data_IF_190541208169
#
_entry.id   IF_190541208169
#
_cell.length_a   1.000
_cell.length_b   1.000
_cell.length_c   1.000
_cell.angle_alpha   90.00
_cell.angle_beta   90.00
_cell.angle_gamma   90.00
#
_symmetry.space_group_name_H-M   'P 1'
#
loop_
_entity.id
_entity.type
_entity.pdbx_description
1 polymer ?
#
# COMPACT_ATOMS: atom_id res chain seq x y z
N UNK A 1 5.34 13.78 -13.31
CA UNK A 1 5.04 12.13 -13.19
C UNK A 1 5.19 11.69 -14.83
N UNK A 2 6.45 10.35 -14.70
CA UNK A 2 7.09 9.95 -15.63
C UNK A 2 5.88 9.39 -16.48
N UNK A 3 5.57 9.30 -18.04
CA UNK A 3 4.79 8.47 -18.77
C UNK A 3 4.55 7.02 -18.82
N UNK A 4 5.17 6.21 -17.96
CA UNK A 4 5.28 4.84 -17.65
C UNK A 4 3.90 4.73 -17.05
N UNK A 5 3.16 3.60 -17.01
CA UNK A 5 2.24 2.82 -15.65
C UNK A 5 2.94 3.15 -14.28
N UNK A 6 2.55 3.03 -13.13
CA UNK A 6 2.86 3.32 -12.01
C UNK A 6 3.43 1.78 -11.68
N UNK A 7 4.46 1.75 -10.37
CA UNK A 7 4.77 0.50 -10.21
C UNK A 7 5.04 0.49 -8.82
N UNK A 8 4.95 -0.65 -7.93
CA UNK A 8 5.08 -0.53 -6.21
C UNK A 8 6.20 0.09 -6.05
N UNK A 9 7.20 0.18 -6.79
CA UNK A 9 8.54 1.48 -6.42
C UNK A 9 7.90 2.92 -6.33
N UNK A 10 7.35 3.09 -7.07
CA UNK A 10 6.68 4.44 -7.16
C UNK A 10 5.93 4.66 -5.63
N UNK A 11 5.02 3.72 -5.50
CA UNK A 11 4.01 3.75 -3.92
C UNK A 11 5.62 4.05 -2.68
N UNK A 12 6.72 3.46 -2.69
CA UNK A 12 7.45 3.20 -1.76
C UNK A 12 8.16 4.60 -1.66
N UNK A 13 8.51 5.61 -3.05
CA UNK A 13 9.02 6.84 -3.02
C UNK A 13 8.16 7.42 -2.66
N UNK A 14 6.81 7.48 -2.83
CA UNK A 14 5.59 8.51 -2.91
C UNK A 14 5.58 8.25 -1.35
N UNK A 15 5.74 7.23 -0.39
CA UNK A 15 4.73 7.06 0.48
C UNK A 15 6.48 7.36 1.67
N UNK A 16 7.49 7.42 1.23
CA UNK A 16 8.75 7.80 1.77
C UNK A 16 9.02 9.56 1.55
N UNK A 17 8.52 9.90 0.74
CA UNK A 17 8.88 11.40 0.87
C UNK A 17 7.72 12.41 1.90
N UNK A 18 7.04 11.72 2.77
CA UNK A 18 5.72 12.43 3.51
C UNK A 18 6.61 12.62 4.62
N UNK A 19 6.37 14.42 4.89
CA UNK A 19 7.35 14.60 6.19
C UNK A 19 6.64 14.23 7.67
N UNK A 20 8.06 13.77 7.92
CA UNK A 20 8.34 13.23 9.31
C UNK A 20 7.44 11.50 9.41
N UNK A 21 7.62 11.29 8.22
CA UNK A 21 7.54 9.85 7.74
C UNK A 21 8.39 8.82 8.59
N UNK A 22 8.08 7.66 9.06
CA UNK A 22 8.81 6.37 9.52
C UNK A 22 8.68 5.23 8.72
N UNK A 23 9.09 4.58 8.16
CA UNK A 23 9.17 3.34 7.48
C UNK A 23 9.69 2.10 8.71
N UNK A 24 8.56 1.31 9.02
CA UNK A 24 8.89 0.14 9.92
C UNK A 24 8.65 -1.16 9.75
N UNK A 25 9.10 -2.51 10.27
CA UNK A 25 8.83 -3.79 9.11
C UNK A 25 7.89 -4.53 10.19
N UNK A 26 6.75 -4.87 9.35
CA UNK A 26 5.68 -5.90 9.71
C UNK A 26 5.92 -7.01 10.97
N UNK A 27 5.34 -7.52 11.81
CA UNK A 27 5.89 -8.36 12.44
C UNK A 27 5.65 -9.71 11.86
N UNK A 28 4.86 -10.44 10.95
CA UNK A 28 4.87 -11.67 9.83
C UNK A 28 5.18 -11.83 8.99
N UNK A 29 5.85 -10.55 8.38
CA UNK A 29 6.42 -10.60 7.04
C UNK A 29 7.22 -9.62 6.76
N UNK A 30 7.68 -9.06 6.90
CA UNK A 30 8.84 -7.80 7.06
C UNK A 30 8.08 -6.56 6.27
N UNK A 31 7.41 -6.52 6.03
CA UNK A 31 6.47 -5.89 4.76
C UNK A 31 6.34 -4.64 5.76
N UNK A 32 6.58 -3.95 4.58
CA UNK A 32 6.54 -2.01 4.47
C UNK A 32 5.53 -1.65 5.39
N UNK A 33 5.65 -0.72 6.33
CA UNK A 33 4.28 0.35 6.88
C UNK A 33 5.10 1.46 7.21
N UNK A 34 4.31 2.16 6.50
CA UNK A 34 4.93 3.77 6.63
C UNK A 34 4.04 4.71 7.15
N UNK A 35 4.49 5.36 8.12
CA UNK A 35 3.65 6.03 9.45
C UNK A 35 3.79 7.50 9.71
N UNK A 36 3.09 7.94 10.20
CA UNK A 36 3.22 9.94 10.78
C UNK A 36 3.12 9.54 11.82
N UNK A 37 3.73 10.26 12.98
CA UNK A 37 3.11 10.19 14.48
C UNK A 37 2.72 8.98 15.02
N UNK A 38 3.78 8.00 14.59
CA UNK A 38 3.02 6.17 15.06
C UNK A 38 2.03 5.48 14.40
N UNK A 39 0.92 6.45 13.60
CA UNK A 39 -0.28 6.07 13.27
C UNK A 39 -0.20 5.67 11.29
N UNK A 40 0.12 4.46 10.70
CA UNK A 40 0.84 4.11 9.50
C UNK A 40 -0.72 4.79 8.24
N UNK A 41 -0.16 5.49 7.60
CA UNK A 41 -1.15 6.11 6.41
C UNK A 41 -1.33 4.60 4.93
N UNK A 42 -0.18 4.55 5.25
CA UNK A 42 0.38 3.33 3.96
C UNK A 42 0.68 1.84 4.31
N UNK A 43 0.28 1.09 4.42
CA UNK A 43 1.05 -0.62 4.93
C UNK A 43 0.86 -1.66 3.71
N UNK A 44 2.12 -2.31 3.28
CA UNK A 44 1.57 -3.84 2.52
C UNK A 44 1.24 -5.09 2.92
N UNK A 45 0.20 -6.15 3.43
CA UNK A 45 -0.19 -6.78 3.81
C UNK A 45 0.41 -7.86 2.96
N UNK A 46 0.07 -9.19 4.34
CA UNK A 46 -0.04 -10.75 3.23
C UNK A 46 -0.54 -10.71 2.34
N UNK A 47 -0.48 -11.98 1.28
CA UNK A 47 -1.50 -12.66 0.31
C UNK A 47 -2.84 -12.56 0.74
N UNK A 48 -3.77 -11.84 0.27
CA UNK A 48 -5.44 -12.12 0.97
C UNK A 48 -6.19 -13.50 -0.48
N UNK A 49 -7.10 -13.58 0.42
CA UNK A 49 -7.98 -14.72 -0.38
C UNK A 49 -8.57 -14.00 -1.34
N UNK A 50 -9.04 -12.84 -1.25
CA UNK A 50 -9.74 -11.78 -1.83
C UNK A 50 -8.85 -10.82 -2.82
N UNK A 51 -8.21 -10.68 -2.67
CA UNK A 51 -6.36 -10.75 -3.95
C UNK A 51 -5.97 -11.44 -5.06
N UNK A 52 -6.88 -11.52 -5.65
CA UNK A 52 -6.18 -12.65 -6.98
C UNK A 52 -6.30 -12.12 -8.40
N UNK A 53 -4.96 -12.69 -8.89
CA UNK A 53 -4.78 -12.06 -10.23
C UNK A 53 -6.09 -13.03 -11.20
N UNK A 54 -6.92 -12.56 -11.83
CA UNK A 54 -7.99 -13.11 -12.57
C UNK A 54 -7.37 -13.69 -13.78
N UNK A 55 -6.50 -13.36 -14.18
CA UNK A 55 -5.34 -14.12 -15.45
C UNK A 55 -4.85 -15.11 -14.53
N UNK A 56 -4.23 -15.73 -14.06
CA UNK A 56 -3.33 -16.74 -13.58
C UNK A 56 -3.92 -17.60 -12.51
N UNK A 57 -4.93 -16.38 -11.35
CA UNK A 57 -5.37 -17.51 -10.37
C UNK A 57 -4.83 -17.21 -8.74
N UNK A 58 -3.29 -16.22 -9.04
CA UNK A 58 -2.34 -16.77 -8.03
C UNK A 58 -3.16 -15.69 -7.24
N UNK A 59 -2.68 -15.59 -5.94
CA UNK A 59 -2.89 -14.26 -4.85
C UNK A 59 -1.65 -13.50 -5.11
N UNK A 60 -2.34 -11.90 -4.76
CA UNK A 60 -1.16 -11.09 -4.89
C UNK A 60 -0.35 -11.13 -3.63
N UNK A 61 1.06 -10.88 -3.60
CA UNK A 61 1.82 -10.47 -2.92
C UNK A 61 1.86 -8.98 -2.19
N UNK A 62 1.84 -8.39 -2.75
CA UNK A 62 2.13 -6.52 -2.99
C UNK A 62 0.79 -5.89 -2.41
N UNK A 63 -0.46 -6.51 -2.04
CA UNK A 63 -1.28 -6.22 -1.13
C UNK A 63 -1.24 -5.26 -0.04
N UNK A 64 -1.67 -3.95 -0.75
CA UNK A 64 -1.43 -2.76 0.28
C UNK A 64 -2.69 -2.40 1.01
N UNK A 65 -2.62 -1.55 1.67
CA UNK A 65 -3.57 -1.25 2.16
C UNK A 65 -3.62 0.90 2.61
N UNK A 66 -4.58 1.47 2.38
CA UNK A 66 -4.34 3.01 2.47
C UNK A 66 -5.70 3.54 3.10
N UNK A 67 -4.83 4.59 3.90
CA UNK A 67 -6.46 5.39 4.57
C UNK A 67 -6.80 6.05 3.20
N UNK A 68 -7.86 6.61 3.44
CA UNK A 68 -8.65 7.37 2.63
C UNK A 68 -9.83 8.27 3.87
N UNK A 69 -9.78 9.56 3.76
CA UNK A 69 -10.50 10.61 4.92
C UNK A 69 -11.99 10.18 5.12
N UNK A 70 -12.44 9.64 4.01
CA UNK A 70 -14.64 9.69 4.39
C UNK A 70 -14.42 8.11 3.23
N UNK A 71 -15.94 7.62 4.10
CA UNK A 71 -16.27 6.42 2.69
C UNK A 71 -16.62 7.46 1.55
N UNK A 72 -17.25 8.36 1.41
CA UNK A 72 -16.99 8.69 -0.19
C UNK A 72 -16.10 8.63 -1.21
N UNK A 73 -14.56 8.97 -0.57
CA UNK A 73 -13.35 8.81 -0.97
C UNK A 73 -12.75 7.65 -0.76
N UNK A 74 -13.38 6.42 -0.48
CA UNK A 74 -13.58 4.96 -0.34
C UNK A 74 -14.05 4.37 -1.46
N UNK A 75 -15.50 5.11 -2.29
CA UNK A 75 -16.31 4.71 -3.20
C UNK A 75 -15.75 4.73 -4.26
N UNK A 76 -15.24 6.36 -4.40
CA UNK A 76 -14.88 7.26 -5.43
C UNK A 76 -13.40 6.24 -6.16
N UNK A 77 -12.99 5.27 -5.76
CA UNK A 77 -11.35 4.48 -6.11
C UNK A 77 -12.15 3.22 -6.51
N UNK A 78 -13.27 2.62 -7.08
CA UNK A 78 -14.05 1.74 -7.71
C UNK A 78 -14.36 1.73 -9.22
#
# INVERSE_FOLDING_TARGET
MPDRPATVDDVHEIASSMPHVTRVEGPKAGNPIYQVGGKSFVFFRTPRPDAIDPDTGAKYDDVIVIWVESEDDKLALT
#
